data_IF_998196726547
#
_entry.id   IF_998196726547
#
_cell.length_a   1.000
_cell.length_b   1.000
_cell.length_c   1.000
_cell.angle_alpha   90.00
_cell.angle_beta   90.00
_cell.angle_gamma   90.00
#
_symmetry.space_group_name_H-M   'P 1'
#
loop_
_entity.id
_entity.type
_entity.pdbx_description
1 polymer ?
#
# COMPACT_ATOMS: atom_id res chain seq x y z
N UNK A 1 12.50 -0.09 -13.50
CA UNK A 1 11.29 -0.24 -12.67
C UNK A 1 11.41 0.56 -11.56
N UNK A 2 10.33 1.43 -10.91
CA UNK A 2 10.46 2.00 -9.61
C UNK A 2 10.48 0.65 -8.85
N UNK A 3 10.89 0.75 -7.59
CA UNK A 3 10.60 -0.57 -6.50
C UNK A 3 9.57 -0.11 -5.63
N UNK A 4 8.89 -1.12 -5.25
CA UNK A 4 7.75 -1.37 -4.27
C UNK A 4 8.56 -1.61 -2.82
N UNK A 5 8.47 -0.81 -1.69
CA UNK A 5 8.72 -1.15 -0.31
C UNK A 5 7.49 -1.32 0.51
N UNK A 6 7.44 -2.79 0.96
CA UNK A 6 6.30 -3.28 1.30
C UNK A 6 6.39 -2.59 3.37
N UNK A 7 5.66 -1.42 3.72
CA UNK A 7 5.09 -0.84 4.98
C UNK A 7 4.83 -1.10 5.91
N UNK A 8 3.60 -1.87 5.45
CA UNK A 8 3.04 -2.73 6.47
C UNK A 8 2.24 -4.09 6.02
N UNK A 9 1.83 -4.91 7.10
CA UNK A 9 1.33 -5.90 6.46
C UNK A 9 0.48 -6.81 8.41
N UNK A 10 -0.83 -6.77 7.96
CA UNK A 10 -1.63 -7.35 9.16
C UNK A 10 -3.22 -7.25 8.52
N UNK A 11 -3.79 -7.39 9.92
CA UNK A 11 -5.22 -7.78 9.70
C UNK A 11 -6.39 -6.79 10.18
N UNK A 12 -5.87 -5.51 10.85
CA UNK A 12 -6.81 -4.71 11.13
C UNK A 12 -6.22 -3.54 9.99
N UNK A 13 -6.82 -3.19 9.10
CA UNK A 13 -6.26 -1.72 8.34
C UNK A 13 -6.39 -0.28 9.10
N UNK A 14 -6.76 -0.51 9.93
CA UNK A 14 -7.00 0.91 10.89
C UNK A 14 -5.31 1.22 11.86
N UNK A 15 -4.97 0.23 11.47
CA UNK A 15 -3.68 0.20 12.08
C UNK A 15 -2.51 0.16 10.84
N UNK A 16 -2.77 0.35 9.96
CA UNK A 16 -1.64 0.78 8.70
C UNK A 16 -1.58 1.88 8.78
N UNK A 17 0.23 1.97 9.50
CA UNK A 17 0.58 3.13 9.04
C UNK A 17 1.69 3.31 7.73
N UNK A 18 1.05 3.99 6.84
CA UNK A 18 1.62 4.39 5.44
C UNK A 18 2.02 6.06 5.01
N UNK A 19 3.01 6.08 4.82
CA UNK A 19 4.22 7.30 4.55
C UNK A 19 3.79 8.04 6.20
N UNK A 20 4.28 7.22 7.35
CA UNK A 20 4.26 7.54 8.34
C UNK A 20 2.94 7.94 9.06
N UNK A 21 1.82 8.07 8.31
CA UNK A 21 0.63 8.01 8.78
C UNK A 21 -0.36 6.98 8.84
N UNK A 22 -1.72 7.41 9.93
CA UNK A 22 -2.76 6.16 9.84
C UNK A 22 -3.55 6.54 8.45
N UNK A 23 -3.21 5.47 7.36
CA UNK A 23 -3.91 5.53 6.17
C UNK A 23 -5.03 5.74 6.10
N UNK A 24 -5.89 4.90 6.84
CA UNK A 24 -7.51 4.70 6.85
C UNK A 24 -7.75 6.25 7.01
N UNK A 25 -7.53 7.10 7.92
CA UNK A 25 -7.68 8.35 8.57
C UNK A 25 -7.79 9.72 7.52
N UNK A 26 -7.50 9.10 5.74
CA UNK A 26 -7.29 9.88 5.30
C UNK A 26 -7.87 9.58 3.78
N UNK A 27 -8.73 10.06 3.14
CA UNK A 27 -9.66 10.13 1.86
C UNK A 27 -8.57 9.44 0.74
N UNK A 28 -8.50 8.19 -0.09
CA UNK A 28 -7.92 7.52 -0.81
C UNK A 28 -8.78 7.57 -2.14
N UNK A 29 -8.21 8.08 -2.96
CA UNK A 29 -8.87 7.75 -4.84
C UNK A 29 -8.12 6.57 -5.31
N UNK A 30 -8.79 5.44 -5.65
CA UNK A 30 -8.50 4.37 -6.53
C UNK A 30 -8.02 4.55 -7.89
N UNK A 31 -6.99 4.22 -8.37
CA UNK A 31 -6.33 5.11 -10.00
C UNK A 31 -6.80 3.98 -10.90
N UNK A 32 -7.09 2.98 -10.64
CA UNK A 32 -8.02 1.95 -11.40
C UNK A 32 -6.31 1.28 -12.07
N UNK A 33 -5.24 1.59 -11.50
CA UNK A 33 -3.84 0.97 -11.92
C UNK A 33 -3.78 -0.10 -10.90
N UNK A 34 -2.56 -1.10 -11.88
CA UNK A 34 -2.05 -1.69 -10.50
C UNK A 34 -0.80 -2.26 -11.11
N UNK A 35 0.23 -2.44 -9.71
CA UNK A 35 1.53 -2.44 -9.85
C UNK A 35 1.93 -3.77 -9.67
N UNK A 36 3.51 -4.39 -9.75
CA UNK A 36 4.19 -5.56 -9.96
C UNK A 36 4.63 -4.88 -8.24
N UNK A 37 4.26 -5.81 -7.07
CA UNK A 37 5.24 -5.83 -6.06
C UNK A 37 6.33 -7.09 -5.35
N UNK A 38 7.02 -7.10 -4.30
CA UNK A 38 7.46 -8.08 -4.30
C UNK A 38 7.29 -8.54 -2.42
N UNK A 39 6.60 -8.97 -1.89
CA UNK A 39 6.88 -9.53 -0.59
C UNK A 39 8.23 -10.19 -0.03
N UNK A 40 8.81 -9.62 0.86
CA UNK A 40 10.17 -9.53 1.13
C UNK A 40 10.77 -10.56 2.12
N UNK A 41 9.68 -11.55 2.93
CA UNK A 41 9.74 -12.68 3.13
C UNK A 41 10.27 -13.85 2.72
N UNK A 42 9.25 -14.36 1.37
CA UNK A 42 9.12 -15.20 0.48
C UNK A 42 9.03 -14.94 -1.05
N UNK A 43 9.81 -13.72 -1.05
CA UNK A 43 10.34 -12.98 -2.46
C UNK A 43 8.77 -13.59 -3.60
N UNK A 44 7.65 -13.55 -3.35
CA UNK A 44 6.48 -13.78 -3.80
C UNK A 44 5.93 -12.50 -4.45
N UNK A 45 5.48 -12.43 -5.72
CA UNK A 45 5.33 -11.67 -6.74
C UNK A 45 3.65 -11.11 -6.62
N UNK A 46 3.74 -10.26 -6.57
CA UNK A 46 1.68 -9.69 -6.64
C UNK A 46 1.37 -8.81 -7.10
N UNK A 47 0.11 -8.89 -7.75
CA UNK A 47 -0.47 -7.55 -8.47
C UNK A 47 -1.22 -6.58 -7.33
N UNK A 48 -0.74 -5.30 -7.05
CA UNK A 48 -1.05 -5.28 -5.65
C UNK A 48 -2.01 -3.21 -6.81
N UNK A 49 -3.35 -3.07 -6.29
CA UNK A 49 -3.76 -1.68 -6.55
C UNK A 49 -3.72 -0.38 -6.07
N UNK A 50 -3.05 0.65 -6.96
CA UNK A 50 -2.83 1.92 -7.46
C UNK A 50 -3.84 2.88 -6.48
N UNK A 51 -3.46 3.46 -5.08
CA UNK A 51 -4.26 4.90 -4.52
C UNK A 51 -3.68 5.82 -4.45
N UNK A 52 -4.09 7.09 -4.70
CA UNK A 52 -3.67 8.72 -4.53
C UNK A 52 -4.08 8.84 -3.36
N UNK A 53 -3.65 9.80 -2.44
CA UNK A 53 -3.67 9.98 -0.94
C UNK A 53 -3.20 11.54 -0.85
N UNK A 54 -3.94 12.27 -0.32
CA UNK A 54 -3.39 13.74 -0.52
C UNK A 54 -3.10 14.23 1.39
N UNK A 55 -1.90 14.29 1.76
CA UNK A 55 -1.22 14.24 3.12
C UNK A 55 -0.33 15.90 3.11
N UNK A 56 -0.79 16.56 4.01
CA UNK A 56 -0.23 17.64 4.19
C UNK A 56 0.41 18.46 2.92
N UNK A 57 -1.06 18.68 1.94
CA UNK A 57 -1.20 19.52 0.87
C UNK A 57 -0.17 18.26 -0.42
N UNK A 58 0.41 17.83 -0.14
CA UNK A 58 0.92 16.95 -1.27
C UNK A 58 0.49 15.04 -1.43
N UNK A 59 0.02 15.10 -2.95
CA UNK A 59 0.02 13.99 -3.45
C UNK A 59 0.90 12.74 -3.36
N UNK A 60 0.25 12.22 -2.89
CA UNK A 60 1.25 10.47 -2.15
C UNK A 60 0.43 9.51 -2.99
N UNK A 61 1.41 8.22 -3.72
CA UNK A 61 0.74 6.66 -3.82
C UNK A 61 1.57 5.89 -3.44
N UNK A 62 0.11 4.92 -2.90
CA UNK A 62 0.42 4.20 -2.43
C UNK A 62 -0.09 2.40 -2.93
N UNK A 63 0.24 1.50 -2.65
CA UNK A 63 -0.26 0.06 -3.36
C UNK A 63 -0.75 -0.44 -2.27
N UNK A 64 -1.91 -1.14 -2.32
CA UNK A 64 -2.07 -2.35 -1.44
C UNK A 64 -2.71 -3.50 -2.39
N UNK A 65 -3.08 -4.70 -1.22
CA UNK A 65 -3.48 -5.88 -1.70
C UNK A 65 -4.04 -6.26 -0.47
N UNK A 66 -5.03 -7.32 -0.77
CA UNK A 66 -5.76 -8.40 0.07
C UNK A 66 -4.42 -9.49 -0.08
N UNK A 67 -3.81 -10.11 0.97
CA UNK A 67 -2.97 -11.02 1.22
C UNK A 67 -3.99 -12.30 1.03
N UNK A 68 -4.45 -12.57 1.96
CA UNK A 68 -5.08 -13.59 2.97
C UNK A 68 -5.88 -13.56 3.59
N UNK A 69 -7.58 -13.63 3.65
CA UNK A 69 -8.34 -13.69 4.32
C UNK A 69 -8.78 -12.14 5.75
N UNK A 70 -8.43 -11.15 4.78
CA UNK A 70 -8.71 -9.83 5.77
C UNK A 70 -7.09 -9.64 6.26
N UNK A 71 -6.25 -10.08 5.84
CA UNK A 71 -4.71 -10.07 6.03
C UNK A 71 -4.20 -8.95 4.78
N UNK A 72 -4.07 -7.85 5.19
CA UNK A 72 -3.64 -6.59 3.84
C UNK A 72 -2.04 -5.84 3.68
N UNK A 73 -1.31 -6.35 2.24
CA UNK A 73 0.09 -5.81 2.28
C UNK A 73 -0.15 -4.16 1.90
N UNK A 74 0.72 -3.38 2.38
CA UNK A 74 1.11 -1.88 1.73
C UNK A 74 2.29 -1.34 1.76
N UNK A 75 2.28 -0.91 0.39
CA UNK A 75 3.30 -0.66 -0.28
C UNK A 75 3.65 0.65 -0.66
N UNK A 76 4.96 1.10 -0.72
CA UNK A 76 5.25 2.88 -0.97
C UNK A 76 6.21 2.48 -2.16
N UNK A 77 6.61 3.58 -2.90
CA UNK A 77 7.61 3.70 -4.24
C UNK A 77 8.47 4.05 -3.21
N UNK A 78 9.84 3.44 -3.77
CA UNK A 78 11.56 3.98 -3.35
C UNK A 78 11.95 4.89 -4.25
#
# INVERSE_FOLDING_TARGET
MKKWKMVWCGGNPSEAKVFSVYIEDYPTKFLEETVLVEEPRYHQKFQAFKYEVEIDGQKKVYATKEYSMGIYMYFIEE
#
